data_IF_799450318579
#
_entry.id   IF_799450318579
#
_cell.length_a   1.000
_cell.length_b   1.000
_cell.length_c   1.000
_cell.angle_alpha   90.00
_cell.angle_beta   90.00
_cell.angle_gamma   90.00
#
_symmetry.space_group_name_H-M   'P 1'
#
loop_
_entity.id
_entity.type
_entity.pdbx_description
1 polymer ?
#
# COMPACT_ATOMS: atom_id res chain seq x y z
N UNK A 1 11.65 -3.64 -15.22
CA UNK A 1 11.52 -3.73 -13.71
C UNK A 1 12.62 -2.70 -12.80
N UNK A 2 11.97 -1.78 -11.67
CA UNK A 2 13.12 -1.44 -10.90
C UNK A 2 14.34 -2.78 -10.35
N UNK A 3 15.37 -2.53 -10.25
CA UNK A 3 15.72 -2.90 -9.98
C UNK A 3 16.02 -2.62 -8.41
N UNK A 4 16.68 -3.86 -7.45
CA UNK A 4 16.37 -3.64 -5.53
C UNK A 4 16.44 -2.25 -5.14
N UNK A 5 17.64 -1.77 -5.49
CA UNK A 5 17.81 -0.36 -5.02
C UNK A 5 16.73 0.53 -5.53
N UNK A 6 15.90 0.52 -6.51
CA UNK A 6 14.52 1.53 -5.88
C UNK A 6 13.64 1.26 -4.84
N UNK A 7 13.48 -0.37 -4.91
CA UNK A 7 12.77 -1.08 -3.87
C UNK A 7 12.59 -0.59 -2.34
N UNK A 8 14.44 -0.70 -2.21
CA UNK A 8 15.15 -0.35 -0.51
C UNK A 8 14.62 1.42 -0.64
N UNK A 9 15.35 2.07 -1.25
CA UNK A 9 15.09 3.35 -0.98
C UNK A 9 13.95 4.09 -1.15
N UNK A 10 12.85 3.80 -1.50
CA UNK A 10 11.25 3.98 -1.65
C UNK A 10 10.96 3.85 -0.12
N UNK A 11 10.69 2.12 0.15
CA UNK A 11 10.74 1.66 1.57
C UNK A 11 10.82 2.28 2.58
N UNK A 12 12.25 1.99 2.65
CA UNK A 12 13.32 2.65 3.59
C UNK A 12 12.92 4.61 4.05
N UNK A 13 13.05 4.92 2.59
CA UNK A 13 12.55 6.53 2.98
C UNK A 13 11.13 6.70 3.86
N UNK A 14 10.25 6.21 2.87
CA UNK A 14 9.02 5.96 3.79
C UNK A 14 8.77 6.02 5.23
N UNK A 15 9.84 4.93 5.46
CA UNK A 15 9.94 3.91 6.78
C UNK A 15 10.33 5.16 7.42
N UNK A 16 11.92 5.50 6.98
CA UNK A 16 12.05 6.74 7.73
C UNK A 16 11.26 8.27 7.90
N UNK A 17 10.61 8.98 7.10
CA UNK A 17 9.56 9.69 7.00
C UNK A 17 9.06 9.24 8.61
N UNK A 18 8.01 7.90 8.46
CA UNK A 18 7.31 7.37 9.36
C UNK A 18 7.38 7.63 11.01
N UNK A 19 9.07 7.14 10.80
CA UNK A 19 9.71 7.78 12.17
C UNK A 19 10.20 8.50 12.89
N UNK A 20 10.58 9.51 11.72
CA UNK A 20 10.35 10.97 12.02
C UNK A 20 9.02 11.53 12.78
N UNK A 21 7.55 11.61 11.86
CA UNK A 21 6.30 12.05 11.99
C UNK A 21 5.75 11.17 12.86
N UNK A 22 5.97 10.06 13.50
CA UNK A 22 5.57 9.42 14.71
C UNK A 22 6.41 9.09 16.04
N UNK A 23 7.47 10.18 16.19
CA UNK A 23 8.57 10.33 17.19
C UNK A 23 9.26 8.53 17.40
N UNK A 24 9.28 7.93 16.63
CA UNK A 24 10.09 7.01 16.73
C UNK A 24 9.12 5.61 16.98
N UNK A 25 8.09 5.72 17.15
CA UNK A 25 6.65 4.99 17.78
C UNK A 25 7.10 3.96 16.31
N UNK A 26 7.34 4.72 14.91
CA UNK A 26 7.74 3.40 13.75
C UNK A 26 9.19 3.01 14.19
N UNK A 27 9.58 2.56 15.00
CA UNK A 27 11.03 2.15 15.20
C UNK A 27 12.05 1.60 14.10
N UNK A 28 13.21 1.81 13.91
CA UNK A 28 14.16 1.29 13.27
C UNK A 28 14.08 -0.53 12.76
N UNK A 29 13.29 -1.24 13.75
CA UNK A 29 12.64 -2.54 13.25
C UNK A 29 11.77 -2.55 12.28
N UNK A 30 10.47 -1.63 12.25
CA UNK A 30 9.61 -1.48 11.44
C UNK A 30 10.19 -1.12 10.10
N UNK A 31 11.37 0.16 10.10
CA UNK A 31 11.63 0.42 8.69
C UNK A 31 12.31 -0.88 8.06
N UNK A 32 13.31 -1.52 8.88
CA UNK A 32 13.65 -2.43 8.68
C UNK A 32 12.94 -3.75 7.71
N UNK A 33 12.31 -4.08 8.09
CA UNK A 33 11.13 -4.80 7.87
C UNK A 33 10.58 -4.74 6.97
N UNK A 34 9.83 -3.36 6.94
CA UNK A 34 9.27 -2.91 5.38
C UNK A 34 10.14 -2.71 4.13
N UNK A 35 11.30 -2.61 4.35
CA UNK A 35 12.27 -2.52 3.51
C UNK A 35 12.69 -3.50 2.60
N UNK A 36 12.93 -5.18 3.83
CA UNK A 36 13.56 -6.16 3.34
C UNK A 36 11.93 -6.57 2.85
N UNK A 37 11.14 -6.53 3.05
CA UNK A 37 10.38 -7.13 2.31
C UNK A 37 9.59 -6.34 1.00
N UNK A 38 9.78 -5.15 0.75
CA UNK A 38 10.25 -4.34 -0.46
C UNK A 38 10.83 -4.99 -1.35
N UNK A 39 12.09 -5.25 -0.68
CA UNK A 39 13.02 -5.39 -1.55
C UNK A 39 12.89 -7.09 -1.99
N UNK A 40 12.49 -7.90 -1.43
CA UNK A 40 12.56 -9.35 -1.86
C UNK A 40 11.25 -9.57 -2.26
N UNK A 41 10.30 -8.75 -1.71
CA UNK A 41 8.67 -8.97 -2.57
C UNK A 41 8.57 -10.30 -3.45
N UNK A 42 8.09 -10.43 -4.30
CA UNK A 42 7.55 -11.22 -4.77
C UNK A 42 8.39 -11.65 -5.57
N UNK A 43 9.63 -11.05 -6.04
CA UNK A 43 11.26 -11.38 -6.30
C UNK A 43 11.68 -12.95 -5.84
N UNK A 44 11.12 -13.28 -4.78
CA UNK A 44 11.61 -14.48 -3.82
C UNK A 44 10.95 -15.59 -4.74
N UNK A 45 9.53 -15.25 -5.25
CA UNK A 45 9.43 -16.54 -6.45
C UNK A 45 10.34 -16.80 -7.44
N UNK A 46 10.91 -15.65 -8.06
CA UNK A 46 11.81 -16.08 -8.89
C UNK A 46 13.11 -16.65 -8.37
N UNK A 47 13.07 -16.70 -7.39
CA UNK A 47 14.95 -17.17 -6.55
C UNK A 47 13.84 -19.00 -6.59
N UNK A 48 12.83 -19.25 -6.50
CA UNK A 48 12.26 -20.48 -5.69
C UNK A 48 12.24 -20.83 -7.06
N UNK A 49 11.86 -20.50 -8.54
CA UNK A 49 11.87 -21.00 -9.90
C UNK A 49 13.47 -21.73 -10.13
N UNK A 50 14.25 -20.43 -10.12
CA UNK A 50 15.92 -20.75 -9.63
C UNK A 50 16.57 -21.80 -9.17
N UNK A 51 15.70 -21.97 -8.18
CA UNK A 51 16.42 -23.08 -7.39
C UNK A 51 15.89 -24.41 -7.75
N UNK A 52 14.56 -24.45 -8.04
CA UNK A 52 14.03 -25.66 -8.60
C UNK A 52 14.64 -26.09 -9.83
N UNK A 53 15.46 -25.00 -10.82
CA UNK A 53 15.83 -25.09 -12.16
C UNK A 53 17.18 -26.14 -11.47
N UNK A 54 18.12 -25.80 -10.71
CA UNK A 54 18.85 -26.54 -10.13
C UNK A 54 19.04 -27.93 -9.91
N UNK A 55 18.14 -28.01 -9.16
CA UNK A 55 17.52 -29.47 -8.49
C UNK A 55 16.68 -30.52 -9.61
N UNK A 56 16.30 -30.00 -10.44
CA UNK A 56 15.61 -30.50 -11.35
C UNK A 56 13.93 -31.46 -11.26
N UNK A 57 13.61 -31.77 -12.62
CA UNK A 57 12.20 -32.99 -12.15
C UNK A 57 11.20 -32.20 -11.70
N UNK A 58 10.57 -33.03 -10.41
CA UNK A 58 9.88 -32.31 -9.67
C UNK A 58 9.77 -31.27 -8.96
N UNK A 59 11.20 -30.88 -8.50
CA UNK A 59 11.94 -29.63 -7.77
C UNK A 59 11.19 -28.51 -9.13
N UNK A 60 11.68 -28.83 -9.76
CA UNK A 60 11.31 -27.50 -11.21
C UNK A 60 10.22 -27.37 -11.42
N UNK A 61 9.01 -28.10 -11.41
CA UNK A 61 7.22 -28.27 -11.49
C UNK A 61 7.16 -27.49 -10.25
N UNK A 62 7.64 -27.61 -9.06
CA UNK A 62 7.41 -27.14 -7.50
C UNK A 62 7.80 -25.65 -7.84
N UNK A 63 8.94 -25.13 -7.97
CA UNK A 63 9.44 -24.19 -7.86
C UNK A 63 8.74 -23.28 -8.69
N UNK A 64 8.52 -23.55 -10.49
CA UNK A 64 7.79 -22.35 -11.57
C UNK A 64 6.19 -22.30 -11.05
N UNK A 65 5.47 -23.88 -9.93
CA UNK A 65 4.53 -22.80 -9.44
C UNK A 65 4.01 -22.27 -8.07
N UNK A 66 5.19 -22.66 -7.51
CA UNK A 66 5.31 -21.62 -6.22
C UNK A 66 5.57 -19.86 -7.03
N UNK A 67 6.65 -20.16 -7.94
CA UNK A 67 6.85 -18.59 -8.41
C UNK A 67 5.82 -17.96 -8.57
N UNK A 68 4.86 -18.69 -9.53
CA UNK A 68 3.66 -18.34 -9.57
C UNK A 68 2.40 -17.50 -8.58
N UNK A 69 2.45 -18.47 -7.84
CA UNK A 69 1.87 -18.05 -6.86
C UNK A 69 2.60 -16.69 -6.01
N UNK A 70 3.73 -16.81 -5.63
CA UNK A 70 4.38 -16.07 -5.13
C UNK A 70 4.17 -14.36 -5.80
N UNK A 71 3.94 -14.63 -7.05
CA UNK A 71 3.75 -13.13 -7.95
C UNK A 71 2.05 -12.40 -8.33
N UNK A 72 1.81 -13.20 -7.33
CA UNK A 72 0.24 -12.89 -6.86
C UNK A 72 0.43 -12.09 -5.80
N UNK A 73 0.31 -10.53 -6.18
CA UNK A 73 -0.06 -9.63 -4.36
C UNK A 73 -0.97 -10.36 -3.23
N UNK A 74 -1.80 -11.17 -3.26
CA UNK A 74 -2.76 -11.32 -2.60
C UNK A 74 -2.12 -13.34 -1.57
N UNK A 75 -1.53 -13.98 -2.86
CA UNK A 75 -0.79 -15.44 -2.81
C UNK A 75 0.42 -14.91 -1.92
N UNK A 76 1.02 -13.78 -2.10
CA UNK A 76 2.45 -13.69 -1.66
C UNK A 76 2.30 -13.69 0.16
N UNK A 77 0.95 -12.26 -0.32
CA UNK A 77 0.59 -12.36 1.65
C UNK A 77 0.09 -13.35 2.58
N UNK A 78 -0.06 -14.48 1.89
CA UNK A 78 -0.79 -15.69 2.60
C UNK A 78 0.40 -16.53 2.44
N UNK A 79 0.74 -16.74 1.52
CA UNK A 79 2.17 -18.12 1.46
C UNK A 79 3.19 -17.18 2.46
N UNK A 80 3.61 -16.06 1.87
CA UNK A 80 4.93 -15.77 2.97
C UNK A 80 4.85 -14.92 4.14
N UNK A 81 3.62 -14.05 3.94
CA UNK A 81 3.78 -13.15 5.62
C UNK A 81 3.22 -14.31 6.46
N UNK A 82 2.77 -15.48 6.36
CA UNK A 82 2.75 -16.02 7.69
C UNK A 82 4.28 -16.45 8.78
N UNK A 83 4.74 -17.48 7.83
CA UNK A 83 6.27 -17.86 7.85
C UNK A 83 7.20 -16.82 8.48
N UNK A 84 6.72 -15.76 7.37
CA UNK A 84 7.69 -14.13 7.60
C UNK A 84 7.86 -13.41 8.72
N UNK A 85 6.30 -13.25 9.21
CA UNK A 85 6.04 -12.65 10.75
C UNK A 85 6.42 -13.21 11.26
N UNK A 86 6.33 -14.72 11.88
CA UNK A 86 7.03 -15.76 13.42
C UNK A 86 8.89 -15.49 13.08
N UNK A 87 9.43 -15.09 11.49
CA UNK A 87 10.72 -15.19 11.45
C UNK A 87 11.29 -13.71 12.04
N UNK A 88 10.61 -12.64 11.60
CA UNK A 88 10.95 -11.30 11.50
C UNK A 88 10.69 -10.91 13.21
N UNK A 89 9.36 -11.47 13.87
CA UNK A 89 9.19 -10.98 14.86
C UNK A 89 10.51 -11.43 16.43
N UNK A 90 11.03 -12.91 15.54
CA UNK A 90 11.89 -13.29 16.32
C UNK A 90 13.38 -12.67 16.22
N UNK A 91 13.72 -11.96 15.19
CA UNK A 91 14.90 -11.65 14.74
C UNK A 91 14.79 -10.50 15.34
N UNK A 92 13.45 -9.10 15.38
CA UNK A 92 13.79 -8.13 16.06
C UNK A 92 13.65 -8.30 17.48
N UNK A 93 13.97 -9.50 17.95
CA UNK A 93 13.76 -9.64 19.48
C UNK A 93 15.03 -9.58 19.49
N UNK A 94 15.98 -10.80 19.02
CA UNK A 94 17.54 -11.15 19.07
C UNK A 94 18.15 -10.00 18.76
N UNK A 95 17.80 -8.72 17.65
CA UNK A 95 18.42 -7.78 17.08
C UNK A 95 18.08 -6.68 18.32
N UNK A 96 17.39 -6.41 19.07
CA UNK A 96 17.12 -5.88 20.46
C UNK A 96 17.41 -6.30 21.12
N UNK A 97 18.05 -7.31 21.61
CA UNK A 97 18.72 -7.65 22.91
C UNK A 97 19.81 -8.15 23.25
N UNK A 98 20.61 -7.78 21.46
CA UNK A 98 21.97 -7.97 21.04
C UNK A 98 21.96 -6.01 20.54
N UNK A 99 21.17 -5.18 21.17
CA UNK A 99 21.95 -4.14 20.86
C UNK A 99 22.21 -3.61 20.05
N UNK A 100 21.96 -4.11 18.78
CA UNK A 100 22.13 -3.36 17.04
C UNK A 100 21.05 -3.20 16.91
N UNK A 101 19.79 -2.95 17.33
CA UNK A 101 19.07 -2.14 16.58
C UNK A 101 18.46 -1.73 18.09
N UNK A 102 18.08 0.00 18.06
CA UNK A 102 17.25 0.72 18.59
C UNK A 102 15.71 0.07 18.69
N UNK A 103 14.47 0.55 19.71
CA UNK A 103 13.43 1.13 19.38
C UNK A 103 13.26 1.77 21.12
N UNK A 104 12.48 2.86 20.75
CA UNK A 104 12.12 4.09 21.72
C UNK A 104 11.15 3.49 22.49
N UNK A 105 10.17 2.36 22.43
CA UNK A 105 9.44 1.35 23.24
C UNK A 105 9.72 0.58 24.04
N UNK A 106 11.38 0.27 24.15
CA UNK A 106 12.34 -1.06 24.58
C UNK A 106 11.48 -1.85 24.22
N UNK A 107 10.20 -2.51 23.51
CA UNK A 107 10.01 -3.35 22.49
C UNK A 107 10.32 -4.04 21.19
N UNK A 108 10.28 -5.25 21.09
CA UNK A 108 10.62 -5.79 19.72
C UNK A 108 9.65 -5.97 18.85
N UNK A 109 9.56 -6.59 17.95
CA UNK A 109 8.01 -6.35 16.87
C UNK A 109 7.28 -7.67 17.30
N UNK A 110 6.00 -7.28 17.06
CA UNK A 110 4.50 -8.34 17.64
C UNK A 110 4.74 -9.36 16.15
N UNK A 111 4.43 -10.72 16.11
CA UNK A 111 4.02 -11.08 14.81
C UNK A 111 3.34 -10.44 14.08
N UNK A 112 1.86 -9.84 14.45
CA UNK A 112 0.95 -9.25 14.15
C UNK A 112 1.56 -7.76 13.28
N UNK A 113 2.16 -7.48 14.07
CA UNK A 113 3.09 -5.85 13.61
C UNK A 113 4.21 -6.37 12.07
N UNK A 114 4.61 -7.57 12.58
CA UNK A 114 5.48 -7.78 10.58
C UNK A 114 4.75 -8.24 10.19
N UNK A 115 3.33 -9.42 10.43
CA UNK A 115 2.75 -9.45 9.10
C UNK A 115 2.31 -8.00 8.48
N UNK A 116 1.50 -7.11 8.89
CA UNK A 116 1.40 -5.79 8.74
C UNK A 116 2.46 -5.15 7.96
N UNK A 117 3.62 -5.02 8.39
CA UNK A 117 4.64 -4.66 7.39
C UNK A 117 5.41 -5.72 6.21
N UNK A 118 5.35 -6.69 6.45
CA UNK A 118 5.34 -7.85 5.58
C UNK A 118 4.33 -7.88 4.23
N UNK A 119 3.58 -7.64 4.38
CA UNK A 119 2.57 -6.83 3.45
C UNK A 119 2.00 -5.36 3.16
N UNK A 120 2.51 -4.69 3.63
CA UNK A 120 2.98 -3.49 3.29
C UNK A 120 3.97 -3.25 2.58
N UNK A 121 5.38 -4.20 2.65
CA UNK A 121 6.51 -4.08 1.43
C UNK A 121 6.35 -4.84 0.26
N UNK A 122 5.43 -5.93 0.34
CA UNK A 122 5.32 -6.65 -0.72
C UNK A 122 4.31 -5.69 -1.84
N UNK A 123 3.19 -5.29 -1.23
CA UNK A 123 2.34 -4.09 -2.12
C UNK A 123 3.06 -3.05 -2.66
N UNK A 124 4.15 -2.50 -1.52
CA UNK A 124 4.88 -1.22 -2.14
C UNK A 124 6.23 -1.97 -3.29
N UNK A 125 5.76 -2.69 -3.44
CA UNK A 125 7.19 -3.82 -4.12
C UNK A 125 5.90 -3.64 -5.85
N UNK A 126 5.39 -4.62 -5.48
CA UNK A 126 4.11 -4.13 -6.82
C UNK A 126 3.74 -2.54 -7.34
N UNK A 127 3.91 -1.84 -6.72
CA UNK A 127 3.65 -0.20 -6.96
C UNK A 127 4.44 0.17 -7.56
N UNK A 128 6.05 -0.30 -7.80
CA UNK A 128 6.90 0.06 -8.50
C UNK A 128 7.27 -0.71 -9.66
N UNK A 129 6.64 -1.72 -9.48
CA UNK A 129 7.05 -3.20 -10.99
C UNK A 129 5.46 -2.68 -11.81
N UNK A 130 4.59 -2.06 -11.12
CA UNK A 130 3.32 -1.81 -12.18
C UNK A 130 3.69 -0.36 -12.71
N UNK A 131 4.10 0.18 -12.35
CA UNK A 131 4.57 1.76 -12.98
C UNK A 131 5.78 1.11 -14.11
N UNK A 132 6.80 0.68 -13.64
CA UNK A 132 7.83 0.71 -14.36
C UNK A 132 8.54 -0.68 -14.73
N UNK A 133 7.61 -1.72 -15.01
CA UNK A 133 7.48 -2.82 -15.59
C UNK A 133 7.34 -3.12 -16.64
N UNK A 134 7.62 -4.02 -17.73
CA UNK A 134 6.99 -3.73 -19.23
C UNK A 134 7.18 -2.94 -20.18
N UNK A 135 7.76 -1.31 -19.61
CA UNK A 135 7.50 -0.27 -20.39
C UNK A 135 6.15 0.08 -20.01
N UNK A 136 5.49 -0.29 -19.10
CA UNK A 136 4.18 0.26 -18.43
C UNK A 136 3.07 -0.69 -19.61
N UNK A 137 3.50 -1.65 -19.77
CA UNK A 137 2.31 -2.80 -21.05
C UNK A 137 2.22 -3.99 -19.27
N UNK A 138 2.24 -3.58 -18.13
CA UNK A 138 1.72 -4.73 -17.04
C UNK A 138 0.15 -4.72 -17.10
N UNK A 139 -0.27 -6.09 -16.74
CA UNK A 139 -1.76 -6.05 -16.97
C UNK A 139 -2.67 -5.18 -16.15
N UNK A 140 -1.79 -4.75 -14.97
CA UNK A 140 -2.58 -3.93 -14.32
C UNK A 140 -2.55 -2.38 -14.35
N UNK A 141 -1.54 -2.08 -15.38
CA UNK A 141 -1.43 -0.88 -15.65
C UNK A 141 -2.17 -0.63 -17.10
N UNK A 142 -2.15 -1.32 -18.22
CA UNK A 142 -3.03 -2.02 -19.05
C UNK A 142 -4.39 -1.65 -18.83
N UNK A 143 -4.84 -1.72 -17.44
CA UNK A 143 -6.31 -2.31 -17.10
C UNK A 143 -6.55 -0.79 -16.39
N UNK A 144 -5.55 -0.26 -15.69
CA UNK A 144 -5.75 1.40 -15.43
C UNK A 144 -6.06 1.84 -16.50
N UNK A 145 -5.14 1.98 -17.45
CA UNK A 145 -5.03 2.97 -18.60
C UNK A 145 -6.92 2.95 -19.48
N UNK A 146 -7.21 1.49 -19.55
CA UNK A 146 -8.41 1.19 -20.29
C UNK A 146 -9.90 1.77 -19.62
N UNK A 147 -9.47 2.33 -18.32
CA UNK A 147 -10.47 3.12 -17.56
C UNK A 147 -10.72 4.83 -17.89
N UNK A 148 -9.60 4.78 -18.91
CA UNK A 148 -9.65 6.17 -19.51
C UNK A 148 -10.47 6.02 -20.97
N UNK A 149 -10.20 6.74 -21.63
CA UNK A 149 -10.72 6.83 -23.40
C UNK A 149 -9.52 7.61 -24.25
N UNK A 150 -8.81 6.55 -25.27
CA UNK A 150 -8.09 6.99 -25.91
C UNK A 150 -8.33 6.51 -27.51
N UNK A 151 -9.43 6.81 -27.86
CA UNK A 151 -9.86 5.74 -29.24
C UNK A 151 -9.28 7.43 -30.19
N UNK A 152 -10.02 7.86 -29.80
CA UNK A 152 -10.50 9.36 -30.34
C UNK A 152 -10.24 10.73 -29.61
N UNK A 153 -10.65 11.73 -30.09
CA UNK A 153 -10.73 12.95 -28.94
C UNK A 153 -11.94 12.70 -27.90
N UNK A 154 -11.44 12.65 -26.87
CA UNK A 154 -12.32 12.73 -25.95
C UNK A 154 -14.23 13.50 -25.75
N UNK A 155 -14.87 12.83 -26.22
CA UNK A 155 -16.42 13.74 -26.06
C UNK A 155 -16.20 14.69 -24.98
N UNK A 156 -16.94 15.86 -25.24
CA UNK A 156 -17.25 16.39 -24.14
C UNK A 156 -18.34 16.03 -23.30
N UNK A 157 -18.31 15.69 -22.00
CA UNK A 157 -19.31 15.16 -20.97
C UNK A 157 -19.86 16.54 -20.17
N UNK A 158 -21.17 17.08 -19.99
CA UNK A 158 -21.46 18.48 -19.19
C UNK A 158 -21.60 17.36 -17.94
N UNK A 159 -22.18 16.57 -18.02
CA UNK A 159 -22.51 15.87 -16.57
C UNK A 159 -21.57 15.37 -15.78
N UNK A 160 -20.28 15.03 -16.39
CA UNK A 160 -18.92 15.00 -15.74
C UNK A 160 -18.40 16.46 -15.04
N UNK A 161 -18.64 17.41 -15.59
CA UNK A 161 -18.22 18.43 -15.18
C UNK A 161 -18.87 19.01 -13.87
N UNK A 162 -20.43 18.79 -14.65
CA UNK A 162 -21.37 19.07 -12.78
C UNK A 162 -20.71 18.05 -11.97
N UNK A 163 -21.24 16.56 -11.89
CA UNK A 163 -20.55 16.04 -11.00
C UNK A 163 -19.33 15.87 -10.04
N UNK A 164 -17.80 16.36 -11.12
CA UNK A 164 -16.66 16.49 -10.29
C UNK A 164 -16.60 17.46 -9.88
N UNK A 165 -17.50 18.88 -10.38
CA UNK A 165 -16.84 20.16 -9.86
C UNK A 165 -18.06 19.92 -7.85
N UNK A 166 -19.13 19.37 -8.38
CA UNK A 166 -19.74 19.14 -7.12
C UNK A 166 -19.22 18.46 -6.32
N UNK A 167 -18.28 17.24 -6.16
CA UNK A 167 -17.91 16.46 -5.44
C UNK A 167 -16.88 17.30 -4.98
N UNK A 168 -15.77 17.70 -5.46
CA UNK A 168 -14.44 18.40 -5.46
C UNK A 168 -14.75 19.94 -4.61
N UNK A 169 -15.77 20.56 -4.59
CA UNK A 169 -16.68 21.56 -3.71
C UNK A 169 -16.93 20.55 -2.18
N UNK A 170 -17.96 19.97 -2.42
CA UNK A 170 -18.20 19.28 -0.71
C UNK A 170 -16.32 18.69 -0.52
N UNK A 171 -15.78 18.39 -0.62
CA UNK A 171 -14.57 17.16 -0.57
C UNK A 171 -13.85 19.28 0.35
N UNK A 172 -13.25 20.14 -0.49
CA UNK A 172 -13.22 21.11 -0.01
C UNK A 172 -14.26 21.83 0.82
N UNK A 173 -14.68 22.30 0.77
CA UNK A 173 -16.36 22.69 1.76
C UNK A 173 -16.21 22.30 3.34
N UNK A 174 -16.29 20.68 2.83
CA UNK A 174 -16.18 19.54 3.96
C UNK A 174 -15.05 19.44 4.29
N UNK A 175 -13.64 19.90 4.43
CA UNK A 175 -12.95 19.98 4.63
C UNK A 175 -12.48 21.14 6.12
N UNK A 176 -12.61 22.24 5.12
CA UNK A 176 -12.39 23.25 5.10
C UNK A 176 -13.87 23.36 7.04
N UNK A 177 -15.22 23.36 6.90
CA UNK A 177 -15.68 22.77 7.67
C UNK A 177 -15.86 22.18 8.93
N UNK A 178 -14.83 20.91 8.60
CA UNK A 178 -14.47 19.53 9.76
C UNK A 178 -13.54 20.85 10.46
N UNK A 179 -12.65 21.70 9.87
CA UNK A 179 -11.10 21.24 10.30
C UNK A 179 -11.30 23.09 11.16
N UNK A 180 -12.38 23.54 10.74
CA UNK A 180 -12.41 24.91 11.00
C UNK A 180 -12.05 25.17 12.66
N UNK A 181 -11.59 26.46 12.98
CA UNK A 181 -11.27 27.03 14.33
C UNK A 181 -12.51 26.71 15.14
N UNK A 182 -11.86 25.97 16.52
CA UNK A 182 -13.10 25.57 17.45
C UNK A 182 -12.42 25.20 18.75
N UNK A 183 -12.63 25.88 19.59
CA UNK A 183 -11.75 25.14 21.08
C UNK A 183 -12.26 24.17 21.71
N UNK A 184 -12.80 23.46 21.18
CA UNK A 184 -13.57 21.94 21.82
C UNK A 184 -13.28 20.95 21.33
N UNK A 185 -12.30 21.00 20.37
CA UNK A 185 -12.70 19.41 19.02
C UNK A 185 -10.82 18.75 19.26
N UNK A 186 -10.76 17.57 19.54
CA UNK A 186 -9.65 16.96 19.22
C UNK A 186 -9.34 16.51 17.98
N UNK A 187 -8.02 16.98 18.17
CA UNK A 187 -7.56 16.76 16.13
C UNK A 187 -7.50 15.42 16.08
N UNK A 188 -7.81 14.46 16.96
CA UNK A 188 -7.92 13.01 16.30
C UNK A 188 -9.04 12.87 15.75
N UNK A 189 -10.29 13.45 16.22
CA UNK A 189 -11.90 13.29 15.84
C UNK A 189 -12.04 14.38 14.52
N UNK A 190 -11.01 15.16 14.42
CA UNK A 190 -11.17 15.97 13.06
C UNK A 190 -10.21 15.29 12.11
N UNK A 191 -9.60 14.51 12.18
CA UNK A 191 -8.62 13.65 11.50
C UNK A 191 -9.95 12.00 10.69
N UNK A 192 -10.25 12.09 11.89
CA UNK A 192 -10.99 10.77 11.56
C UNK A 192 -12.74 11.13 10.39
N UNK A 193 -13.15 12.13 11.58
CA UNK A 193 -13.77 12.64 10.27
C UNK A 193 -13.70 13.50 8.95
N UNK A 194 -12.42 13.77 8.57
CA UNK A 194 -12.22 14.09 7.46
C UNK A 194 -11.71 13.12 6.44
N UNK A 195 -11.18 12.12 7.60
CA UNK A 195 -11.10 10.64 6.29
C UNK A 195 -12.26 10.09 6.27
N UNK A 196 -13.20 9.97 7.10
CA UNK A 196 -14.57 9.77 6.73
C UNK A 196 -15.49 10.12 5.17
N UNK A 197 -15.20 12.04 5.42
CA UNK A 197 -15.74 12.64 4.53
C UNK A 197 -15.06 12.26 2.45
N UNK A 198 -13.56 12.28 3.09
CA UNK A 198 -12.73 11.46 1.55
C UNK A 198 -13.05 10.15 1.33
N UNK A 199 -13.23 9.49 2.14
CA UNK A 199 -13.77 7.89 1.71
C UNK A 199 -15.18 8.01 1.05
N UNK A 200 -15.96 9.27 1.51
CA UNK A 200 -17.77 9.05 1.11
C UNK A 200 -17.33 9.70 -0.59
N UNK A 201 -16.41 10.61 -0.58
CA UNK A 201 -16.23 11.75 -2.01
C UNK A 201 -15.78 10.39 -2.82
N UNK A 202 -14.83 9.67 -2.42
CA UNK A 202 -13.56 8.96 -3.24
C UNK A 202 -15.03 7.68 -3.68
N UNK A 203 -15.74 7.27 -2.85
CA UNK A 203 -16.52 6.14 -3.10
C UNK A 203 -17.56 6.61 -4.48
N UNK A 204 -18.53 7.83 -3.93
CA UNK A 204 -19.23 8.39 -5.12
C UNK A 204 -18.82 8.56 -6.46
N UNK A 205 -17.27 8.74 -6.25
CA UNK A 205 -16.80 9.02 -7.80
C UNK A 205 -16.41 8.27 -8.30
N UNK A 206 -16.18 7.04 -7.77
CA UNK A 206 -15.67 5.75 -8.49
C UNK A 206 -16.93 5.11 -8.80
N UNK A 207 -18.18 5.20 -7.94
CA UNK A 207 -19.30 4.58 -8.86
C UNK A 207 -20.03 5.39 -10.12
N UNK A 208 -19.40 6.87 -9.68
CA UNK A 208 -19.66 7.96 -11.25
C UNK A 208 -18.78 7.25 -12.27
N UNK A 209 -17.71 7.12 -12.03
CA UNK A 209 -16.89 6.23 -12.95
C UNK A 209 -17.07 4.83 -13.50
N UNK A 210 -17.25 4.56 -12.45
CA UNK A 210 -17.95 2.44 -12.97
C UNK A 210 -19.10 2.78 -13.89
N UNK A 211 -20.25 3.91 -13.26
CA UNK A 211 -21.60 3.62 -14.33
C UNK A 211 -20.72 4.05 -15.69
N UNK A 212 -20.21 5.31 -16.08
CA UNK A 212 -20.04 5.40 -17.20
C UNK A 212 -19.28 4.93 -17.96
N UNK A 213 -18.50 4.08 -17.34
CA UNK A 213 -17.82 2.90 -18.09
C UNK A 213 -18.10 1.74 -18.31
N UNK A 214 -19.03 0.78 -17.50
CA UNK A 214 -19.51 -0.40 -17.25
C UNK A 214 -20.79 -0.57 -17.33
N UNK A 215 -21.35 0.78 -17.42
CA UNK A 215 -23.12 0.78 -17.08
C UNK A 215 -23.81 1.73 -18.02
N UNK A 216 -23.33 2.42 -18.64
CA UNK A 216 -23.96 3.11 -19.71
C UNK A 216 -23.38 2.20 -21.16
N UNK A 217 -24.75 2.03 -21.65
CA UNK A 217 -24.47 1.97 -23.18
C UNK A 217 -24.95 2.70 -24.10
N UNK A 218 -23.97 3.51 -25.28
CA UNK A 218 -22.54 3.11 -25.79
C UNK A 218 -21.87 3.50 -24.91
N UNK A 219 -21.17 2.79 -24.40
CA UNK A 219 -19.91 2.94 -23.14
C UNK A 219 -19.11 4.71 -23.41
N UNK A 220 -18.71 5.61 -22.57
CA UNK A 220 -18.82 6.81 -22.23
C UNK A 220 -17.39 7.15 -21.37
N UNK A 221 -16.56 8.22 -21.70
CA UNK A 221 -15.75 8.44 -20.97
C UNK A 221 -16.51 9.09 -19.62
N UNK A 222 -15.55 8.83 -18.42
CA UNK A 222 -16.16 8.97 -17.28
C UNK A 222 -15.63 10.74 -17.57
N UNK A 223 -14.39 10.92 -17.57
CA UNK A 223 -13.81 12.29 -17.07
C UNK A 223 -13.08 12.61 -18.38
N UNK A 224 -13.40 12.62 -19.77
CA UNK A 224 -12.60 13.04 -21.03
C UNK A 224 -11.34 12.11 -20.88
N UNK A 225 -10.06 12.01 -21.07
CA UNK A 225 -9.18 11.29 -21.45
C UNK A 225 -8.71 10.54 -20.13
N UNK A 226 -8.73 11.07 -19.08
CA UNK A 226 -8.37 10.85 -17.92
C UNK A 226 -8.76 9.05 -17.31
N UNK A 227 -7.93 8.31 -17.02
CA UNK A 227 -7.76 6.88 -16.25
C UNK A 227 -8.50 7.16 -14.82
N UNK A 228 -9.23 8.11 -14.15
CA UNK A 228 -9.35 8.44 -13.02
C UNK A 228 -9.61 6.97 -12.11
N UNK A 229 -10.51 6.46 -12.36
CA UNK A 229 -11.05 5.21 -11.54
C UNK A 229 -9.76 3.63 -11.75
N UNK A 230 -9.29 3.59 -12.54
CA UNK A 230 -8.39 2.50 -12.57
C UNK A 230 -6.87 3.71 -11.62
N UNK A 231 -6.78 4.29 -11.33
CA UNK A 231 -5.85 5.45 -10.95
C UNK A 231 -6.02 5.27 -9.10
N UNK A 232 -7.41 5.27 -8.71
CA UNK A 232 -7.86 5.43 -7.40
C UNK A 232 -7.88 4.11 -6.68
N UNK A 233 -8.01 3.54 -7.74
CA UNK A 233 -7.90 1.85 -7.48
C UNK A 233 -6.51 1.73 -7.43
N UNK A 234 -5.53 1.81 -8.24
CA UNK A 234 -4.18 1.26 -7.59
C UNK A 234 -3.47 2.50 -6.83
N UNK A 235 -3.81 3.52 -6.08
CA UNK A 235 -3.59 4.16 -5.67
C UNK A 235 -3.67 3.96 -4.15
N UNK A 236 -5.41 3.26 -3.96
CA UNK A 236 -6.22 2.69 -3.32
C UNK A 236 -5.11 1.46 -2.57
N UNK A 237 -4.93 0.38 -3.57
CA UNK A 237 -4.77 -0.91 -3.00
C UNK A 237 -2.81 -0.98 -3.17
N UNK A 238 -1.83 0.03 -3.81
CA UNK A 238 -0.37 -0.25 -3.69
C UNK A 238 0.20 1.02 -3.23
N UNK A 239 -0.35 2.35 -2.91
CA UNK A 239 0.17 3.50 -2.44
C UNK A 239 -0.52 3.50 -0.97
N UNK A 240 -1.86 3.86 -0.72
CA UNK A 240 -2.35 4.60 0.45
C UNK A 240 -2.20 2.76 1.54
N UNK A 241 -2.85 1.90 1.03
CA UNK A 241 -2.81 0.76 1.96
C UNK A 241 -1.35 0.00 2.34
N UNK A 242 -0.83 0.08 1.77
CA UNK A 242 0.80 -0.21 2.49
C UNK A 242 1.50 0.98 3.69
N UNK A 243 1.12 2.08 3.35
CA UNK A 243 1.41 3.12 4.29
C UNK A 243 0.50 3.03 5.52
N UNK A 244 -1.02 2.75 5.33
CA UNK A 244 -2.10 2.30 6.32
C UNK A 244 -1.78 1.16 6.94
N UNK A 245 -0.92 -0.12 6.78
CA UNK A 245 -0.06 -1.38 7.53
C UNK A 245 1.00 -0.75 8.44
N UNK A 246 1.09 0.13 7.35
CA UNK A 246 2.42 0.32 8.45
C UNK A 246 2.37 1.35 9.31
N UNK A 247 1.66 2.40 9.45
CA UNK A 247 0.69 3.25 10.63
C UNK A 247 -0.05 2.02 11.31
N UNK A 248 -1.02 1.27 11.15
CA UNK A 248 -1.45 -0.14 11.90
C UNK A 248 -0.34 -0.85 12.86
N UNK A 249 0.93 -0.96 12.37
CA UNK A 249 1.94 -1.89 13.00
C UNK A 249 2.29 -0.92 13.96
N UNK A 250 2.20 0.79 14.19
CA UNK A 250 3.14 1.20 15.42
C UNK A 250 3.03 1.03 16.96
N UNK A 251 4.22 0.68 17.08
CA UNK A 251 4.01 0.34 18.80
C UNK A 251 3.07 1.61 19.55
N UNK A 252 2.61 1.06 20.42
CA UNK A 252 1.73 2.03 21.06
C UNK A 252 2.45 3.23 22.04
N UNK A 253 1.73 4.29 22.14
CA UNK A 253 1.96 5.47 22.68
C UNK A 253 2.92 4.85 24.84
N UNK A 254 3.49 5.91 25.17
CA UNK A 254 4.35 5.39 26.30
C UNK A 254 2.88 5.02 27.39
N UNK A 255 2.06 5.68 26.95
CA UNK A 255 0.32 6.24 28.53
C UNK A 255 -0.22 4.75 28.24
N UNK A 256 0.34 3.90 27.22
CA UNK A 256 -0.88 2.97 26.92
C UNK A 256 0.12 1.45 27.33
N UNK A 257 1.45 1.81 27.77
CA UNK A 257 1.98 0.80 27.44
C UNK A 257 1.71 0.10 28.84
N UNK A 258 1.31 -1.17 29.02
CA UNK A 258 1.31 -1.35 30.33
C UNK A 258 2.93 -1.71 30.88
N UNK A 259 3.21 -1.12 32.42
CA UNK A 259 4.43 -1.13 32.83
C UNK A 259 4.72 -2.88 33.11
N UNK A 260 5.59 -3.44 32.09
CA UNK A 260 5.94 -4.71 32.68
C UNK A 260 6.86 -4.83 34.32
N UNK A 261 5.68 -5.98 34.54
CA UNK A 261 6.51 -6.20 36.21
C UNK A 261 8.04 -6.03 36.07
N UNK A 262 8.42 -5.48 37.38
CA UNK A 262 10.31 -5.46 37.14
C UNK A 262 10.12 -6.89 37.97
#
# INVERSE_FOLDING_TARGET
MPGPGPHMMYAMGSGLALTSLTNGRFSPHHTLTYTINAFFGPDIGSFSEWLGSLLGGSAQSLGSNLADYIHDPFYYILILGFPLCVLYSWVSKLLLQRKVLDSVSGASLSRRQCFFLVSAGCLSHFFLDHLFEENGHSTTYTWILSTGWWKNRAPVNPDAVVVVGFLCTCLLGGFVYINRVSSVKSIQKQSYQSLNLMLIIVSLYCLWCASQIYWVNPRRPAVGEEADLGVLVFLAAYFFLPHGLCIMSLNPRHHDAEELPL
#
